data_IF_685355442950
#
_entry.id   IF_685355442950
#
_cell.length_a   1.000
_cell.length_b   1.000
_cell.length_c   1.000
_cell.angle_alpha   90.00
_cell.angle_beta   90.00
_cell.angle_gamma   90.00
#
_symmetry.space_group_name_H-M   'P 1'
#
loop_
_entity.id
_entity.type
_entity.pdbx_description
1 polymer ?
#
# COMPACT_ATOMS: atom_id res chain seq x y z
N UNK A 1 2.40 -5.77 -2.50
CA UNK A 1 1.60 -5.37 -3.49
C UNK A 1 2.45 -5.16 -4.56
N UNK A 2 2.09 -4.82 -5.68
CA UNK A 2 3.02 -4.28 -6.75
C UNK A 2 1.98 -3.59 -7.71
N UNK A 3 2.22 -1.92 -7.83
CA UNK A 3 1.30 -1.34 -8.76
C UNK A 3 1.94 -1.07 -9.91
N UNK A 4 1.60 -0.84 -11.09
CA UNK A 4 1.88 -0.62 -13.09
C UNK A 4 1.49 0.82 -13.19
N UNK A 5 2.57 1.55 -13.01
CA UNK A 5 2.90 2.97 -13.15
C UNK A 5 3.39 3.08 -14.94
N UNK A 6 2.95 3.59 -15.47
CA UNK A 6 2.86 3.71 -17.34
C UNK A 6 4.43 3.31 -17.46
N UNK A 7 5.42 3.65 -17.33
CA UNK A 7 6.61 3.18 -17.58
C UNK A 7 7.63 2.55 -16.30
N UNK A 8 6.59 2.25 -15.08
CA UNK A 8 7.62 1.72 -14.13
C UNK A 8 6.89 1.35 -12.97
N UNK A 9 7.29 0.50 -11.78
CA UNK A 9 6.33 -0.22 -10.60
C UNK A 9 6.83 -0.07 -9.72
N UNK A 10 6.10 0.60 -9.09
CA UNK A 10 6.43 0.70 -7.25
C UNK A 10 6.24 -0.57 -6.83
N UNK A 11 7.05 -1.28 -5.82
CA UNK A 11 7.78 -2.10 -5.09
C UNK A 11 7.54 -1.94 -3.96
N UNK A 12 5.90 -2.52 -2.71
CA UNK A 12 6.58 -3.04 -1.62
C UNK A 12 6.30 -3.76 -0.32
N UNK A 13 7.45 -4.02 0.37
CA UNK A 13 6.77 -5.20 1.29
C UNK A 13 5.45 -5.14 2.10
N UNK A 14 4.87 -6.19 2.02
CA UNK A 14 3.29 -5.88 2.68
C UNK A 14 3.54 -7.16 4.06
N UNK A 15 3.31 -6.89 5.13
CA UNK A 15 3.36 -8.00 6.10
C UNK A 15 2.45 -9.41 5.70
N UNK A 16 2.76 -10.27 5.74
CA UNK A 16 1.83 -11.76 5.79
C UNK A 16 0.77 -12.12 7.07
N UNK A 17 0.26 -11.04 7.90
CA UNK A 17 -0.61 -10.91 8.90
C UNK A 17 -1.76 -10.97 8.92
N UNK A 18 -2.86 -11.49 9.24
CA UNK A 18 -4.60 -11.68 9.63
C UNK A 18 -4.65 -10.04 9.40
N UNK A 19 -3.62 -9.28 10.44
CA UNK A 19 -4.26 -7.88 10.69
C UNK A 19 -3.00 -7.32 10.45
N UNK A 20 -3.06 -5.58 9.68
CA UNK A 20 -2.43 -4.79 9.56
C UNK A 20 -2.34 -3.54 10.51
N UNK A 21 -1.08 -3.75 11.34
CA UNK A 21 -1.54 -1.92 12.84
C UNK A 21 -1.48 -1.24 12.02
N UNK A 22 -2.13 -0.09 12.51
CA UNK A 22 -2.51 1.27 11.78
C UNK A 22 -1.56 2.15 11.29
N UNK A 23 -0.20 2.28 12.05
CA UNK A 23 1.10 2.74 11.54
C UNK A 23 1.84 2.05 10.51
N UNK A 24 1.43 0.33 10.52
CA UNK A 24 2.06 -0.28 9.45
C UNK A 24 1.24 -0.01 8.01
N UNK A 25 0.08 0.41 8.12
CA UNK A 25 -0.98 0.60 7.18
C UNK A 25 -0.51 2.30 6.85
N UNK A 26 -0.54 2.70 7.38
CA UNK A 26 -0.04 4.46 6.96
C UNK A 26 1.31 4.54 6.40
N UNK A 27 2.38 3.39 7.06
CA UNK A 27 3.42 3.54 6.18
C UNK A 27 3.44 3.38 5.02
N UNK A 28 2.55 1.85 4.34
CA UNK A 28 2.52 1.52 3.37
C UNK A 28 1.73 2.66 2.44
N UNK A 29 0.43 2.84 2.76
CA UNK A 29 -0.07 4.15 1.97
C UNK A 29 0.84 5.16 1.28
N UNK A 30 1.99 5.78 2.54
CA UNK A 30 2.70 6.45 2.37
C UNK A 30 3.88 6.27 1.08
N UNK A 31 4.21 5.25 1.34
CA UNK A 31 5.40 4.67 0.57
C UNK A 31 4.89 4.46 -1.15
N UNK A 32 3.95 3.62 -0.76
CA UNK A 32 3.25 3.36 -2.18
C UNK A 32 2.63 4.38 -3.26
N UNK A 33 2.91 5.76 -2.42
CA UNK A 33 2.30 7.05 -3.62
C UNK A 33 1.24 7.02 -3.91
N UNK A 34 0.03 6.25 -3.18
CA UNK A 34 -1.61 6.24 -4.13
C UNK A 34 -2.62 6.99 -2.59
N UNK A 35 -3.23 7.59 -3.78
CA UNK A 35 -4.44 7.88 -2.74
C UNK A 35 -5.13 6.46 -1.55
N UNK A 36 -4.81 7.55 -0.28
CA UNK A 36 -5.82 7.23 1.05
C UNK A 36 -6.79 6.21 0.33
N UNK A 37 -7.57 6.78 -0.42
CA UNK A 37 -9.39 6.18 -0.82
C UNK A 37 -9.26 4.72 -1.30
N UNK A 38 -8.11 4.06 -1.92
CA UNK A 38 -7.88 2.67 -2.44
C UNK A 38 -7.61 1.47 -1.58
N UNK A 39 -7.77 2.18 -0.03
CA UNK A 39 -7.40 1.26 1.26
C UNK A 39 -8.76 1.53 1.81
N UNK A 40 -9.40 2.20 1.69
CA UNK A 40 -10.91 2.10 2.16
C UNK A 40 -12.03 1.10 1.59
N UNK A 41 -12.70 0.65 2.35
CA UNK A 41 -13.87 -0.38 2.09
C UNK A 41 -15.03 0.69 1.73
N UNK A 42 -15.86 0.30 0.45
CA UNK A 42 -16.99 0.99 0.50
C UNK A 42 -17.96 0.45 0.57
#
# INVERSE_FOLDING_TARGET
MQKKIDNSTITIPVPNYSEIRIGTLQSIIRQSGLPRSLFEVS
#
